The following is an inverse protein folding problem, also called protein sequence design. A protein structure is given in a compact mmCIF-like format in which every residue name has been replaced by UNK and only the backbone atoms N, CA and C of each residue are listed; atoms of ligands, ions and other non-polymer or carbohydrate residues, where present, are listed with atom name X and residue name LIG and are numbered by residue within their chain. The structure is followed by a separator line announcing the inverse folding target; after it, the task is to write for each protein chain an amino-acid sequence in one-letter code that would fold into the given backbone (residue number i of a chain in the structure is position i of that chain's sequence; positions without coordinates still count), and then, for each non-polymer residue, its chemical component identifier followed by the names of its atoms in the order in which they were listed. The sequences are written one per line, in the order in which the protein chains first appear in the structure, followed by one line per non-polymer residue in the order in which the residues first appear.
data_IF_708499569278
#
_entry.id   IF_708499569278
#
_cell.length_a   1.000
_cell.length_b   1.000
_cell.length_c   1.000
_cell.angle_alpha   90.00
_cell.angle_beta   90.00
_cell.angle_gamma   90.00
#
_symmetry.space_group_name_H-M   'P 1'
#
loop_
_entity.id
_entity.type
_entity.pdbx_description
1 polymer ?
#
# COMPACT_ATOMS: atom_id res chain seq x y z
N UNK A 1 18.84 3.34 -13.59
CA UNK A 1 19.30 2.61 -14.26
C UNK A 1 20.04 1.64 -12.72
N UNK A 2 19.57 0.56 -12.13
CA UNK A 2 20.40 0.30 -10.87
C UNK A 2 21.69 -1.27 -11.56
N UNK A 3 22.43 -1.15 -11.61
CA UNK A 3 23.67 -2.03 -12.34
C UNK A 3 23.87 -2.89 -10.63
N UNK A 4 24.67 -4.09 -11.03
CA UNK A 4 25.55 -4.58 -9.38
C UNK A 4 26.09 -5.97 -10.71
N UNK A 5 27.25 -5.74 -9.71
CA UNK A 5 28.22 -6.72 -10.32
C UNK A 5 28.60 -8.13 -9.44
N UNK A 6 28.61 -9.26 -9.69
CA UNK A 6 28.61 -10.59 -8.95
C UNK A 6 29.97 -10.74 -9.08
N UNK A 7 30.77 -10.39 -10.00
CA UNK A 7 32.05 -10.69 -10.26
C UNK A 7 32.14 -11.98 -11.02
N UNK A 8 33.16 -12.73 -10.93
CA UNK A 8 33.86 -14.12 -11.59
C UNK A 8 33.27 -15.32 -10.61
N UNK A 9 32.28 -16.14 -11.65
CA UNK A 9 32.01 -17.38 -10.62
C UNK A 9 32.54 -18.68 -11.89
N UNK A 10 33.04 -19.25 -10.63
CA UNK A 10 33.07 -20.97 -10.93
C UNK A 10 32.59 -21.87 -11.44
N UNK A 11 33.08 -22.58 -11.82
CA UNK A 11 31.55 -23.72 -11.80
C UNK A 11 31.43 -24.52 -10.69
N UNK A 12 30.41 -24.41 -10.52
CA UNK A 12 29.78 -24.92 -9.58
C UNK A 12 29.60 -23.93 -8.23
N UNK A 13 30.19 -22.95 -8.43
CA UNK A 13 29.94 -21.77 -7.21
C UNK A 13 28.50 -20.98 -7.59
N UNK A 14 27.85 -20.16 -6.57
CA UNK A 14 26.26 -19.22 -6.48
C UNK A 14 27.26 -18.10 -6.25
N UNK A 15 25.94 -17.54 -6.10
CA UNK A 15 26.53 -16.18 -5.89
C UNK A 15 24.60 -15.42 -5.35
N UNK A 16 25.15 -14.39 -4.73
CA UNK A 16 23.34 -13.77 -4.80
C UNK A 16 23.46 -12.19 -4.90
N UNK A 17 22.59 -11.88 -5.90
CA UNK A 17 22.89 -10.58 -6.14
C UNK A 17 21.58 -9.58 -5.51
N UNK A 18 21.39 -8.87 -5.18
CA UNK A 18 20.31 -8.09 -4.24
C UNK A 18 20.03 -6.69 -4.38
N UNK A 19 18.87 -6.64 -4.93
CA UNK A 19 18.33 -5.40 -5.89
C UNK A 19 16.99 -4.99 -4.88
N UNK A 20 17.61 -3.22 -4.24
CA UNK A 20 15.76 -2.65 -3.79
C UNK A 20 15.41 -1.92 -4.61
N UNK A 21 14.57 -2.16 -4.23
CA UNK A 21 13.37 -1.40 -5.09
C UNK A 21 12.59 -0.42 -4.26
N UNK A 22 12.45 0.57 -4.26
CA UNK A 22 11.77 1.58 -3.69
C UNK A 22 10.37 2.24 -4.47
N UNK A 23 9.32 2.58 -3.82
CA UNK A 23 8.04 3.32 -4.99
C UNK A 23 8.07 4.38 -3.97
N UNK A 24 7.92 5.73 -5.10
CA UNK A 24 7.35 7.25 -4.64
C UNK A 24 6.18 7.07 -4.18
N UNK A 25 6.31 7.99 -2.88
CA UNK A 25 4.77 8.51 -2.39
C UNK A 25 3.54 8.47 -3.47
N UNK A 26 4.26 9.25 -4.81
CA UNK A 26 2.82 9.56 -5.78
C UNK A 26 2.96 8.16 -6.79
N UNK A 27 3.49 6.89 -6.16
CA UNK A 27 2.95 5.73 -7.27
C UNK A 27 1.69 5.07 -7.47
N UNK A 28 1.46 5.25 -9.00
CA UNK A 28 -0.17 4.83 -9.30
C UNK A 28 -0.01 3.49 -8.66
N UNK A 29 -1.00 3.27 -8.29
CA UNK A 29 -1.89 1.62 -7.72
C UNK A 29 -1.81 0.99 -9.47
N UNK A 30 -1.10 0.16 -9.62
CA UNK A 30 -1.11 -0.77 -10.90
C UNK A 30 -0.04 -1.81 -10.58
N UNK A 31 0.16 -2.76 -11.36
CA UNK A 31 1.10 -3.64 -11.88
C UNK A 31 2.36 -3.00 -12.95
N UNK A 32 3.60 -2.79 -12.10
CA UNK A 32 4.82 -2.89 -13.04
C UNK A 32 5.30 -3.99 -13.82
N UNK A 33 6.04 -3.79 -14.84
CA UNK A 33 6.56 -5.26 -15.47
C UNK A 33 7.99 -4.22 -15.82
N UNK A 34 9.02 -5.00 -14.85
CA UNK A 34 10.21 -4.72 -14.89
C UNK A 34 10.55 -5.64 -15.47
N UNK A 35 12.16 -5.65 -15.99
CA UNK A 35 12.87 -6.82 -16.49
C UNK A 35 14.41 -6.61 -16.10
N UNK A 36 14.84 -7.47 -15.65
CA UNK A 36 16.07 -7.81 -14.77
C UNK A 36 17.25 -8.56 -16.25
N UNK A 37 17.94 -7.51 -16.22
CA UNK A 37 19.03 -8.05 -17.54
C UNK A 37 20.22 -8.60 -16.99
N UNK A 38 20.53 -9.75 -17.16
CA UNK A 38 21.74 -10.37 -16.52
C UNK A 38 22.90 -10.74 -17.89
N UNK A 39 23.78 -10.15 -17.60
CA UNK A 39 24.82 -10.42 -18.77
C UNK A 39 26.66 -10.73 -18.22
N UNK A 40 26.98 -12.11 -18.81
CA UNK A 40 28.17 -12.54 -18.23
C UNK A 40 28.87 -13.05 -19.97
N UNK A 41 29.99 -13.21 -19.66
CA UNK A 41 31.13 -13.62 -20.08
C UNK A 41 31.34 -15.37 -19.67
N UNK A 42 31.34 -16.18 -21.07
CA UNK A 42 31.82 -17.73 -20.50
C UNK A 42 32.93 -17.99 -21.20
N UNK A 43 34.03 -18.52 -20.67
CA UNK A 43 34.89 -19.01 -21.36
C UNK A 43 34.58 -19.70 -22.69
N UNK A 44 36.08 -18.99 -23.52
CA UNK A 44 35.68 -19.21 -25.39
C UNK A 44 34.93 -18.74 -25.97
N UNK A 45 34.40 -17.59 -25.17
CA UNK A 45 33.06 -16.61 -26.20
C UNK A 45 34.09 -15.54 -25.98
N UNK A 46 33.80 -14.66 -27.01
CA UNK A 46 34.52 -12.97 -27.79
C UNK A 46 33.34 -12.23 -26.77
N UNK A 47 31.88 -12.91 -27.43
CA UNK A 47 30.61 -12.00 -27.04
C UNK A 47 29.64 -12.36 -25.46
N UNK A 48 29.42 -11.55 -25.03
CA UNK A 48 28.78 -12.02 -23.77
C UNK A 48 27.43 -12.13 -23.88
N UNK A 49 26.82 -13.42 -22.92
CA UNK A 49 25.64 -14.09 -23.17
C UNK A 49 24.77 -12.97 -22.09
N UNK A 50 23.29 -13.12 -22.98
CA UNK A 50 22.44 -12.14 -22.19
C UNK A 50 21.36 -12.89 -21.56
N UNK A 51 20.76 -12.97 -20.43
CA UNK A 51 19.07 -12.93 -20.21
C UNK A 51 18.51 -12.57 -19.53
N UNK A 52 17.39 -11.93 -19.80
CA UNK A 52 15.85 -11.40 -18.70
C UNK A 52 15.16 -11.80 -18.78
N UNK A 53 15.11 -12.04 -17.15
CA UNK A 53 14.03 -12.21 -16.48
C UNK A 53 12.91 -10.57 -15.90
N UNK A 54 11.97 -10.93 -16.74
CA UNK A 54 10.71 -10.66 -16.48
C UNK A 54 10.08 -10.10 -14.59
N UNK A 55 9.67 -9.23 -14.06
CA UNK A 55 9.65 -9.20 -12.61
C UNK A 55 8.13 -8.34 -13.08
N UNK A 56 7.22 -8.83 -12.02
CA UNK A 56 5.87 -8.39 -11.83
C UNK A 56 5.83 -7.37 -10.17
N UNK A 57 5.78 -6.03 -10.26
CA UNK A 57 5.73 -5.43 -8.82
C UNK A 57 4.04 -4.77 -8.99
N UNK A 58 3.30 -5.49 -8.04
CA UNK A 58 2.07 -5.09 -7.79
C UNK A 58 2.19 -3.43 -6.74
N UNK A 59 1.97 -3.02 -7.17
CA UNK A 59 2.11 -1.43 -6.20
C UNK A 59 0.41 -1.20 -5.92
N UNK A 60 -0.12 -1.45 -4.70
CA UNK A 60 -1.29 -1.04 -3.99
C UNK A 60 -1.82 -0.07 -3.70
N UNK A 61 -3.06 0.69 -3.98
CA UNK A 61 -3.65 1.99 -3.31
C UNK A 61 -3.17 1.78 -1.59
N UNK A 62 -2.34 2.74 -0.73
CA UNK A 62 -2.27 2.45 0.62
C UNK A 62 -4.03 2.82 0.91
N UNK A 63 -3.90 2.20 1.83
CA UNK A 63 -5.58 2.18 2.96
C UNK A 63 -6.35 3.57 3.03
N UNK A 64 -5.27 4.55 3.51
CA UNK A 64 -5.32 6.16 3.96
C UNK A 64 -6.13 6.66 2.17
N UNK A 65 -5.87 6.22 1.18
CA UNK A 65 -6.17 7.08 0.07
C UNK A 65 -7.44 5.79 -0.57
N UNK A 66 -7.85 5.01 -0.33
CA UNK A 66 -9.04 4.03 -0.38
C UNK A 66 -10.21 4.49 0.45
N UNK A 67 -9.92 4.61 1.75
CA UNK A 67 -10.86 5.56 2.65
C UNK A 67 -11.59 6.64 2.00
N UNK A 68 -10.25 7.50 1.73
CA UNK A 68 -10.74 9.21 0.95
C UNK A 68 -11.30 8.84 -0.30
N UNK A 69 -10.96 7.90 -0.83
CA UNK A 69 -11.24 7.76 -2.25
C UNK A 69 -13.10 7.19 -2.81
N UNK A 70 -13.30 6.06 -1.29
CA UNK A 70 -14.37 5.75 -1.23
C UNK A 70 -15.73 6.51 -0.46
N UNK A 71 -15.13 8.08 0.43
CA UNK A 71 -15.91 8.35 0.96
C UNK A 71 -16.47 9.77 0.06
N UNK A 72 -15.13 10.14 -0.70
CA UNK A 72 -15.51 10.94 -2.13
C UNK A 72 -16.60 10.75 -3.45
N UNK A 73 -16.47 9.44 -3.70
CA UNK A 73 -16.95 8.12 -4.18
C UNK A 73 -18.41 8.24 -4.03
N UNK A 74 -18.50 7.61 -2.87
CA UNK A 74 -20.03 7.70 -2.54
C UNK A 74 -20.36 9.05 -2.82
N UNK A 75 -21.67 9.26 -3.69
CA UNK A 75 -22.05 10.42 -4.23
C UNK A 75 -22.85 11.20 -2.85
N UNK A 76 -22.19 11.30 -1.70
CA UNK A 76 -22.73 11.98 -0.51
C UNK A 76 -22.46 13.41 -0.77
N UNK A 77 -23.52 14.48 -1.82
CA UNK A 77 -23.33 15.71 -2.14
C UNK A 77 -23.09 16.35 -0.30
N UNK A 78 -22.34 17.46 -0.83
CA UNK A 78 -21.90 18.24 0.66
C UNK A 78 -23.34 17.72 1.65
N UNK A 79 -23.72 18.67 0.83
CA UNK A 79 -25.52 18.98 1.79
C UNK A 79 -25.85 17.53 2.52
N UNK A 80 -25.89 16.15 2.15
CA UNK A 80 -26.13 14.92 2.53
C UNK A 80 -24.76 14.55 3.51
N UNK A 81 -23.53 14.76 3.49
CA UNK A 81 -22.13 14.24 4.41
C UNK A 81 -22.52 15.25 5.51
N UNK A 82 -23.12 16.88 5.65
CA UNK A 82 -23.73 17.57 6.62
C UNK A 82 -24.85 16.60 7.28
N UNK A 83 -25.41 15.79 6.83
CA UNK A 83 -26.47 15.59 7.43
C UNK A 83 -26.63 13.97 8.19
N UNK A 84 -25.22 13.40 7.05
CA UNK A 84 -25.55 12.26 7.79
C UNK A 84 -24.13 12.33 9.03
N UNK A 85 -23.44 13.44 9.36
CA UNK A 85 -22.72 13.77 10.45
C UNK A 85 -23.60 14.28 11.72
N UNK A 86 -24.49 15.40 11.29
CA UNK A 86 -25.70 15.37 12.01
C UNK A 86 -26.59 14.40 12.84
N UNK A 87 -27.28 13.68 11.60
CA UNK A 87 -27.76 12.58 12.60
C UNK A 87 -26.48 11.51 13.44
N UNK A 88 -25.56 11.39 12.94
CA UNK A 88 -24.28 10.64 13.91
C UNK A 88 -24.03 11.33 15.19
N UNK A 89 -23.93 13.25 15.27
CA UNK A 89 -23.77 13.82 16.83
C UNK A 89 -25.38 13.68 17.05
N UNK A 90 -26.64 13.66 16.39
CA UNK A 90 -27.65 13.67 17.56
C UNK A 90 -27.80 12.32 18.20
N UNK A 91 -27.46 11.36 17.42
CA UNK A 91 -27.39 9.65 18.01
C UNK A 91 -26.52 9.71 19.01
N UNK A 92 -25.32 10.20 19.02
CA UNK A 92 -24.18 10.33 20.06
C UNK A 92 -24.71 11.04 21.25
N UNK A 93 -25.07 12.37 21.05
CA UNK A 93 -25.84 12.82 21.93
C UNK A 93 -27.15 12.45 22.80
N UNK A 94 -28.05 11.72 21.87
CA UNK A 94 -28.74 10.96 22.39
C UNK A 94 -28.51 10.01 23.15
N UNK A 95 -27.57 9.08 23.64
CA UNK A 95 -27.04 8.04 23.57
C UNK A 95 -26.44 8.86 25.46
N UNK A 96 -25.71 9.92 25.11
CA UNK A 96 -25.19 10.39 26.43
C UNK A 96 -26.18 11.06 27.13
N UNK A 97 -27.05 11.72 26.80
CA UNK A 97 -28.32 12.06 27.70
C UNK A 97 -29.20 10.60 28.56
N UNK A 98 -29.20 9.68 27.67
CA UNK A 98 -29.51 8.82 27.82
C UNK A 98 -29.34 8.11 29.01
N UNK A 99 -27.78 7.70 29.48
CA UNK A 99 -26.80 7.27 29.93
C UNK A 99 -26.55 8.14 31.26
N UNK A 100 -26.31 9.86 30.87
CA UNK A 100 -26.25 10.75 32.18
C UNK A 100 -28.27 10.77 33.32
N UNK A 101 -29.06 10.52 32.37
CA UNK A 101 -30.86 9.91 32.76
C UNK A 101 -30.68 9.12 33.67
N UNK A 102 -29.79 7.67 32.96
CA UNK A 102 -29.47 6.35 34.19
C UNK A 102 -29.22 6.63 35.32
N UNK A 103 -27.59 7.15 34.77
CA UNK A 103 -27.08 7.56 36.54
C UNK A 103 -27.41 8.50 37.07
N UNK A 104 -28.20 8.98 37.31
CA UNK A 104 -29.00 10.15 38.28
C UNK A 104 -30.22 9.83 38.98
N UNK A 105 -30.94 8.28 38.27
CA UNK A 105 -32.09 7.19 38.58
C UNK A 105 -31.25 6.41 39.83
N UNK A 106 -30.19 5.88 39.45
CA UNK A 106 -29.36 4.96 40.00
C UNK A 106 -28.95 5.54 41.32
N UNK A 107 -28.51 6.97 41.65
CA UNK A 107 -28.10 7.63 42.93
C UNK A 107 -29.83 8.00 43.95
N UNK A 108 -30.84 8.06 43.12
CA UNK A 108 -32.26 8.38 44.22
C UNK A 108 -32.84 7.25 44.69
N UNK A 109 -32.36 6.47 44.59
CA UNK A 109 -32.88 4.89 44.66
C UNK A 109 -31.22 4.75 46.06
N UNK A 110 -30.30 4.86 46.46
CA UNK A 110 -30.06 4.70 47.83
C UNK A 110 -30.48 5.12 49.17
#
# INVERSE_FOLDING_TARGET
MTTDYAGSLKPGQHDIVRFELDTTSNAKPTTYNLTLQVTWYQNNSEVPFTSYIPIQVHVKQSLINSIGSDLSSAKIGSNSLLLVLLIVVIFLLGILIGVLGRRGKAQAKG
#
